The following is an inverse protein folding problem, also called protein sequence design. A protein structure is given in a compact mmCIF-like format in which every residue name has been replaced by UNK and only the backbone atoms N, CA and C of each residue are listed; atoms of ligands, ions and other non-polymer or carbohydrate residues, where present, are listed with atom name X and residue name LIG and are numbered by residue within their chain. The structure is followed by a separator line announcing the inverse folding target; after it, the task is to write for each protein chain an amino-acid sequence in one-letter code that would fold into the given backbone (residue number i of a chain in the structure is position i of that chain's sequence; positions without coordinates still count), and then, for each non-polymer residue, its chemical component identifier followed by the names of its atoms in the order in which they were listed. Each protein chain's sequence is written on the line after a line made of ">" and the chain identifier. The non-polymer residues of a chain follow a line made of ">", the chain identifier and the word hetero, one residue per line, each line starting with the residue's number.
data_IF_902405847844
#
_entry.id   IF_902405847844
#
_cell.length_a   1.000
_cell.length_b   1.000
_cell.length_c   1.000
_cell.angle_alpha   90.00
_cell.angle_beta   90.00
_cell.angle_gamma   90.00
#
_symmetry.space_group_name_H-M   'P 1'
#
loop_
_entity.id
_entity.type
_entity.pdbx_description
1 polymer ?
#
# COMPACT_ATOMS: atom_id res chain seq x y z
N UNK A 1 -18.15 -6.53 -7.22
CA UNK A 1 -17.19 -7.62 -6.65
C UNK A 1 -17.43 -7.30 -4.87
N UNK A 2 -16.69 -6.31 -4.60
CA UNK A 2 -16.34 -5.74 -3.68
C UNK A 2 -17.61 -6.44 -2.02
N UNK A 3 -18.83 -5.72 -2.64
CA UNK A 3 -19.59 -6.18 -1.98
C UNK A 3 -20.20 -7.94 -1.33
N UNK A 4 -19.40 -8.33 -2.89
CA UNK A 4 -19.80 -10.14 -2.57
C UNK A 4 -18.72 -10.42 -1.59
N UNK A 5 -17.41 -10.02 -1.51
CA UNK A 5 -15.72 -10.33 -0.51
C UNK A 5 -16.64 -9.84 0.84
N UNK A 6 -16.97 -8.52 0.90
CA UNK A 6 -17.67 -8.20 2.40
C UNK A 6 -18.43 -9.03 3.20
N UNK A 7 -19.32 -9.46 1.94
CA UNK A 7 -20.27 -10.51 2.41
C UNK A 7 -19.98 -11.94 2.73
N UNK A 8 -18.66 -12.41 2.32
CA UNK A 8 -17.96 -13.53 2.32
C UNK A 8 -18.71 -14.62 1.38
N UNK A 9 -19.24 -14.11 -0.07
CA UNK A 9 -19.80 -15.17 -0.92
C UNK A 9 -19.01 -15.50 -1.63
N UNK A 10 -17.46 -15.10 -1.71
CA UNK A 10 -16.14 -15.36 -2.66
C UNK A 10 -15.55 -16.06 -1.52
N UNK A 11 -15.26 -16.93 -0.68
CA UNK A 11 -14.07 -17.06 -0.55
C UNK A 11 -12.88 -17.11 -0.71
N UNK A 12 -12.94 -17.87 -2.15
CA UNK A 12 -11.98 -18.40 -3.01
C UNK A 12 -11.12 -17.69 -3.50
N UNK A 13 -11.39 -16.43 -3.83
CA UNK A 13 -10.72 -15.58 -4.23
C UNK A 13 -10.36 -14.48 -3.54
N UNK A 14 -10.93 -14.40 -2.35
CA UNK A 14 -10.39 -13.00 -1.32
C UNK A 14 -8.98 -12.77 -0.82
N UNK A 15 -7.91 -14.23 -1.30
CA UNK A 15 -6.58 -13.92 -1.14
C UNK A 15 -5.76 -13.64 -2.51
N UNK A 16 -6.39 -13.46 -3.31
CA UNK A 16 -5.70 -12.95 -4.67
C UNK A 16 -5.42 -11.65 -5.18
N UNK A 17 -4.52 -11.46 -5.42
CA UNK A 17 -3.84 -10.26 -5.56
C UNK A 17 -4.54 -9.34 -6.91
N UNK A 18 -4.48 -10.07 -7.55
CA UNK A 18 -5.61 -9.32 -8.87
C UNK A 18 -6.42 -9.00 -8.50
N UNK A 19 -7.40 -9.91 -7.65
CA UNK A 19 -8.44 -9.24 -7.23
C UNK A 19 -8.33 -8.26 -6.36
N UNK A 20 -7.35 -7.95 -4.93
CA UNK A 20 -7.05 -6.75 -4.44
C UNK A 20 -7.20 -5.73 -5.44
N UNK A 21 -5.83 -5.81 -6.42
CA UNK A 21 -5.28 -4.67 -7.66
C UNK A 21 -6.82 -4.41 -8.12
N UNK A 22 -7.63 -5.04 -8.93
CA UNK A 22 -9.00 -4.71 -9.43
C UNK A 22 -9.94 -3.94 -9.00
N UNK A 23 -10.15 -4.52 -7.71
CA UNK A 23 -11.11 -3.42 -6.73
C UNK A 23 -10.68 -2.02 -5.69
N UNK A 24 -9.58 -2.40 -5.88
CA UNK A 24 -9.00 -0.78 -5.13
C UNK A 24 -8.86 0.14 -6.37
N UNK A 25 -8.29 -0.33 -7.59
CA UNK A 25 -8.02 0.81 -8.70
C UNK A 25 -8.93 0.60 -9.42
N UNK A 26 -9.98 -0.61 -9.05
CA UNK A 26 -11.17 -0.48 -10.57
C UNK A 26 -12.06 0.11 -9.75
N UNK A 27 -11.93 0.70 -8.42
CA UNK A 27 -12.90 1.68 -7.83
C UNK A 27 -12.05 3.33 -7.83
N UNK A 28 -11.26 3.68 -7.54
CA UNK A 28 -10.55 4.64 -7.34
C UNK A 28 -10.29 5.66 -8.56
N UNK A 29 -10.43 4.90 -9.95
CA UNK A 29 -10.16 5.26 -10.99
C UNK A 29 -11.34 6.11 -11.43
N UNK A 30 -12.34 5.94 -10.88
CA UNK A 30 -13.73 6.57 -11.14
C UNK A 30 -13.41 8.40 -10.43
N UNK A 31 -12.78 8.47 -9.17
CA UNK A 31 -12.31 9.72 -8.44
C UNK A 31 -11.31 10.42 -9.24
N UNK A 32 -11.50 12.33 -8.93
CA UNK A 32 -10.92 13.12 -9.67
C UNK A 32 -9.63 12.64 -9.08
N UNK A 33 -8.48 13.34 -9.81
CA UNK A 33 -7.11 13.36 -10.27
C UNK A 33 -6.87 13.79 -8.30
N UNK A 34 -7.28 15.42 -7.82
CA UNK A 34 -7.53 15.51 -6.53
C UNK A 34 -7.41 14.38 -5.71
N UNK A 35 -8.89 13.86 -5.52
CA UNK A 35 -8.96 13.05 -5.11
C UNK A 35 -7.77 11.31 -4.52
N UNK A 36 -7.94 11.07 -6.43
CA UNK A 36 -6.61 9.99 -6.38
C UNK A 36 -5.37 10.15 -5.56
N UNK A 37 -4.91 11.50 -5.88
CA UNK A 37 -3.45 12.28 -5.59
C UNK A 37 -3.31 11.69 -3.90
N UNK A 38 -4.54 12.44 -3.55
CA UNK A 38 -4.38 12.27 -2.14
C UNK A 38 -4.78 11.11 -1.32
N UNK A 39 -5.72 10.35 -1.96
CA UNK A 39 -5.70 8.83 -0.94
C UNK A 39 -4.85 7.79 -1.68
N UNK A 40 -3.86 7.73 -2.67
CA UNK A 40 -3.28 6.88 -3.45
C UNK A 40 -1.69 7.42 -2.90
N UNK A 41 -1.32 8.51 -4.45
CA UNK A 41 0.04 8.85 -4.29
C UNK A 41 0.58 9.55 -2.95
N UNK A 42 -0.85 10.19 -2.05
CA UNK A 42 0.35 10.78 -1.28
C UNK A 42 0.83 9.69 -0.05
N UNK A 43 0.66 8.59 -0.17
CA UNK A 43 0.65 7.08 0.81
C UNK A 43 2.27 6.65 -0.05
N UNK A 44 2.43 7.12 -1.09
CA UNK A 44 4.10 6.51 -1.84
C UNK A 44 5.10 7.19 -0.76
N UNK A 45 6.24 6.77 -0.65
CA UNK A 45 6.99 6.62 0.34
C UNK A 45 8.61 6.31 -0.69
N UNK A 46 9.48 7.44 -0.68
CA UNK A 46 10.71 6.92 -1.18
C UNK A 46 11.58 6.18 -0.39
N UNK A 47 12.56 5.41 -0.45
CA UNK A 47 13.42 5.12 0.25
C UNK A 47 14.10 5.65 1.81
N UNK A 48 14.35 6.55 1.53
CA UNK A 48 14.39 7.46 2.72
C UNK A 48 13.70 7.96 3.60
N UNK A 49 12.22 7.07 3.72
CA UNK A 49 11.24 7.31 3.66
C UNK A 49 10.09 8.80 3.68
N UNK A 50 10.86 9.33 2.71
CA UNK A 50 9.86 10.82 2.03
C UNK A 50 8.69 10.13 1.31
N UNK A 51 7.94 11.63 1.61
CA UNK A 51 6.76 11.55 0.75
C UNK A 51 6.61 11.31 -0.02
N UNK A 52 5.92 10.82 -1.13
CA UNK A 52 5.75 11.52 -2.65
C UNK A 52 5.08 12.88 -2.36
N UNK A 53 5.36 13.95 -3.13
CA UNK A 53 5.22 15.16 -2.86
C UNK A 53 4.05 15.33 -4.18
N UNK A 54 2.70 15.23 -3.42
CA UNK A 54 1.78 15.37 -4.44
C UNK A 54 1.42 17.29 -4.86
N UNK A 55 1.84 17.76 -4.60
CA UNK A 55 1.69 19.24 -5.29
C UNK A 55 2.35 19.30 -5.88
N UNK A 56 3.01 18.78 -6.79
CA UNK A 56 3.61 18.94 -8.43
C UNK A 56 2.53 18.06 -9.32
N UNK A 57 1.50 17.50 -8.36
CA UNK A 57 0.41 17.38 -9.96
C UNK A 57 -0.55 18.16 -9.61
N UNK A 58 -0.99 18.91 -10.95
CA UNK A 58 -2.43 20.17 -10.64
C UNK A 58 -3.72 18.83 -10.44
N UNK A 59 -4.81 19.77 -9.39
CA UNK A 59 -5.80 19.21 -9.36
C UNK A 59 -6.38 18.95 -10.87
N UNK A 60 -6.14 19.94 -11.50
CA UNK A 60 -7.55 19.54 -12.94
C UNK A 60 -6.63 18.88 -14.14
N UNK A 61 -5.89 18.14 -13.59
CA UNK A 61 -5.16 17.07 -14.77
C UNK A 61 -5.46 16.01 -14.39
N UNK A 62 -5.56 14.97 -15.77
CA UNK A 62 -6.58 13.67 -15.63
C UNK A 62 -5.39 12.70 -15.61
N UNK A 63 -5.76 11.51 -14.82
CA UNK A 63 -5.52 10.05 -14.65
C UNK A 63 -6.09 9.19 -15.68
N UNK A 64 -5.18 8.07 -15.82
CA UNK A 64 -5.58 6.73 -16.31
C UNK A 64 -5.12 5.36 -15.88
N UNK A 65 -5.70 4.18 -15.40
CA UNK A 65 -5.44 3.01 -14.73
C UNK A 65 -5.41 1.96 -16.38
N UNK A 66 -4.01 1.52 -16.17
CA UNK A 66 -3.50 0.42 -17.07
C UNK A 66 -3.95 -1.12 -16.47
N UNK A 67 -4.88 -1.65 -16.77
CA UNK A 67 -4.68 -3.08 -15.83
C UNK A 67 -4.12 -4.12 -16.63
N UNK A 68 -2.94 -4.68 -15.71
CA UNK A 68 -2.44 -5.78 -16.74
C UNK A 68 -1.73 -5.46 -18.31
N UNK A 69 -0.88 -4.41 -18.47
CA UNK A 69 -0.51 -4.02 -19.36
C UNK A 69 0.78 -4.86 -20.19
N UNK A 70 0.79 -5.34 -21.32
CA UNK A 70 1.81 -6.11 -21.73
C UNK A 70 2.62 -5.33 -22.80
N UNK A 71 4.17 -5.41 -21.74
CA UNK A 71 5.33 -5.01 -22.39
C UNK A 71 6.16 -5.88 -23.40
N UNK A 72 7.18 -5.32 -24.40
CA UNK A 72 7.59 -5.38 -25.28
C UNK A 72 8.46 -7.42 -24.96
N UNK A 73 8.73 -7.02 -23.88
CA UNK A 73 9.36 -8.46 -23.06
C UNK A 73 8.89 -9.60 -22.83
N UNK A 74 6.86 -9.20 -22.88
CA UNK A 74 6.01 -10.32 -22.47
C UNK A 74 5.62 -9.82 -20.98
N UNK A 75 6.31 -8.98 -20.41
CA UNK A 75 6.01 -8.23 -19.24
C UNK A 75 5.05 -8.16 -18.85
N UNK A 76 4.29 -8.20 -17.36
CA UNK A 76 2.89 -8.09 -17.58
C UNK A 76 2.94 -7.46 -16.40
N UNK A 77 3.03 -6.57 -15.62
CA UNK A 77 3.57 -5.99 -14.47
C UNK A 77 2.00 -5.70 -13.99
N UNK A 78 1.17 -4.99 -12.67
CA UNK A 78 0.03 -4.92 -12.36
C UNK A 78 -0.89 -4.19 -12.76
N UNK A 79 -0.56 -2.97 -12.81
CA UNK A 79 -0.72 -1.78 -13.69
C UNK A 79 0.01 -0.69 -13.58
N UNK A 80 -0.16 0.04 -14.75
CA UNK A 80 0.30 1.33 -15.23
C UNK A 80 -0.55 2.59 -15.18
N UNK A 81 -0.04 3.55 -14.07
CA UNK A 81 -0.77 4.59 -13.95
C UNK A 81 0.04 5.79 -14.26
N UNK A 82 -0.84 6.68 -15.78
CA UNK A 82 -0.61 7.79 -16.74
C UNK A 82 -1.41 8.88 -16.00
N UNK A 83 -0.46 10.13 -15.51
CA UNK A 83 -0.96 10.88 -15.48
C UNK A 83 -0.38 12.52 -16.74
N UNK A 84 -1.59 13.05 -17.09
CA UNK A 84 -2.23 13.71 -18.52
C UNK A 84 -2.05 15.08 -17.70
N UNK A 85 -1.55 15.82 -18.70
CA UNK A 85 -1.72 17.68 -18.43
C UNK A 85 -3.21 17.74 -18.92
N UNK A 86 -3.54 19.03 -19.43
CA UNK A 86 -4.41 19.24 -19.79
C UNK A 86 -4.60 19.49 -21.08
N UNK A 87 -3.64 19.04 -21.56
CA UNK A 87 -2.89 19.30 -22.89
C UNK A 87 -2.88 17.84 -23.46
N UNK A 88 -3.27 16.68 -22.58
CA UNK A 88 -3.35 15.48 -22.75
C UNK A 88 -1.96 14.44 -22.96
N UNK A 89 -0.95 15.37 -22.73
CA UNK A 89 0.30 15.04 -22.36
C UNK A 89 0.89 14.12 -21.51
N UNK A 90 1.40 13.03 -21.44
CA UNK A 90 1.66 12.21 -20.34
C UNK A 90 2.84 13.02 -19.33
N UNK A 91 2.55 13.63 -18.29
CA UNK A 91 3.59 13.60 -17.35
C UNK A 91 4.44 12.82 -16.38
N UNK A 92 3.72 11.95 -15.76
CA UNK A 92 3.96 11.16 -14.93
C UNK A 92 3.89 9.83 -15.54
N UNK A 93 4.37 8.56 -15.32
CA UNK A 93 4.03 7.65 -15.66
C UNK A 93 4.71 6.35 -14.28
N UNK A 94 3.50 6.03 -13.56
CA UNK A 94 3.79 5.05 -12.39
C UNK A 94 3.61 3.57 -12.83
N UNK A 95 5.06 2.83 -12.24
CA UNK A 95 4.69 1.14 -12.83
C UNK A 95 4.57 0.92 -11.57
N UNK A 96 2.75 -0.22 -11.14
CA UNK A 96 3.00 -0.35 -9.43
C UNK A 96 2.74 -1.42 -10.14
N UNK A 97 3.81 -2.51 -9.13
CA UNK A 97 3.97 -3.79 -8.96
C UNK A 97 3.39 -3.88 -7.30
N UNK A 98 1.98 -4.66 -7.56
CA UNK A 98 1.41 -5.10 -5.98
C UNK A 98 1.74 -6.56 -5.66
N UNK A 99 1.98 -6.54 -4.52
CA UNK A 99 2.02 -7.49 -3.33
C UNK A 99 1.24 -7.93 -2.25
N UNK A 100 0.26 -9.03 -1.91
CA UNK A 100 -0.76 -8.98 -1.55
C UNK A 100 -0.28 -10.05 -0.41
N UNK A 101 0.43 -11.19 -0.36
CA UNK A 101 1.65 -11.82 0.72
C UNK A 101 2.78 -12.20 0.45
N UNK A 102 3.98 -11.99 1.50
CA UNK A 102 5.53 -11.96 0.69
C UNK A 102 5.50 -13.38 1.26
N UNK A 103 4.75 -14.66 1.25
CA UNK A 103 5.35 -15.76 1.50
C UNK A 103 5.83 -16.63 0.41
N UNK A 104 7.53 -16.57 0.33
CA UNK A 104 7.78 -17.47 -0.67
C UNK A 104 7.91 -18.76 -1.30
N UNK A 105 7.39 -18.04 -2.48
CA UNK A 105 7.93 -18.40 -3.90
C UNK A 105 9.28 -18.27 -4.24
N UNK A 106 9.93 -18.56 -3.86
CA UNK A 106 11.74 -18.27 -4.44
C UNK A 106 12.05 -19.28 -5.47
N UNK A 107 10.92 -19.48 -6.29
CA UNK A 107 10.74 -20.86 -7.47
C UNK A 107 9.71 -20.86 -8.22
N UNK A 108 9.70 -19.49 -8.89
CA UNK A 108 9.20 -19.11 -10.18
C UNK A 108 10.28 -19.41 -11.31
N UNK A 109 10.73 -20.91 -11.69
CA UNK A 109 11.70 -21.42 -12.64
C UNK A 109 10.67 -20.45 -14.09
N UNK A 110 11.63 -19.76 -14.52
CA UNK A 110 11.33 -18.90 -15.44
C UNK A 110 11.84 -20.08 -16.78
N UNK A 111 10.58 -20.63 -17.45
CA UNK A 111 10.36 -20.71 -18.72
C UNK A 111 11.20 -20.29 -19.36
N UNK A 112 12.49 -21.26 -20.18
CA UNK A 112 13.10 -20.85 -21.40
C UNK A 112 13.02 -19.66 -22.29
N UNK A 113 13.52 -18.16 -22.11
CA UNK A 113 13.83 -17.41 -22.92
C UNK A 113 14.66 -16.51 -22.67
N UNK A 114 15.05 -16.13 -24.21
CA UNK A 114 16.80 -15.77 -23.82
C UNK A 114 17.22 -14.27 -23.07
N UNK A 115 18.15 -14.74 -22.45
CA UNK A 115 19.27 -14.07 -21.55
C UNK A 115 18.90 -12.57 -21.25
N UNK A 116 17.55 -12.86 -19.76
CA UNK A 116 17.40 -11.75 -19.12
C UNK A 116 18.63 -10.84 -18.39
N UNK A 117 18.80 -9.76 -18.71
CA UNK A 117 20.12 -8.99 -18.00
C UNK A 117 20.01 -8.69 -16.49
N UNK A 118 18.62 -8.84 -16.03
CA UNK A 118 18.22 -8.41 -15.08
C UNK A 118 17.80 -10.08 -14.17
N UNK A 119 18.07 -10.53 -13.30
CA UNK A 119 17.48 -11.36 -12.61
C UNK A 119 16.46 -11.14 -11.59
N UNK A 120 16.12 -9.73 -10.98
CA UNK A 120 15.27 -9.74 -10.16
C UNK A 120 14.10 -9.19 -11.21
N UNK A 121 12.85 -9.41 -10.79
CA UNK A 121 11.97 -8.73 -11.58
C UNK A 121 11.70 -7.63 -11.74
N UNK A 122 11.79 -6.78 -10.51
CA UNK A 122 11.35 -5.48 -10.55
C UNK A 122 12.47 -4.53 -11.12
N UNK A 123 13.86 -5.13 -11.27
CA UNK A 123 14.64 -4.39 -11.93
C UNK A 123 14.40 -4.76 -14.02
N UNK A 124 13.68 -6.05 -14.07
CA UNK A 124 13.19 -5.93 -15.52
C UNK A 124 12.06 -4.82 -15.61
N UNK A 125 11.31 -5.01 -14.61
CA UNK A 125 9.83 -3.71 -15.13
C UNK A 125 10.49 -2.59 -15.09
N UNK A 126 10.96 -2.46 -13.75
CA UNK A 126 12.01 -1.03 -13.77
C UNK A 126 12.68 -0.54 -15.11
N UNK A 127 13.53 -1.43 -16.09
CA UNK A 127 14.41 -1.29 -17.27
C UNK A 127 13.27 -1.41 -18.22
N UNK A 128 12.00 -1.69 -18.51
CA UNK A 128 10.80 -1.81 -19.37
C UNK A 128 10.36 -0.52 -19.06
N UNK A 129 9.67 -0.18 -18.01
CA UNK A 129 9.25 1.59 -17.94
C UNK A 129 9.64 2.24 -18.29
N UNK A 130 11.49 2.54 -18.56
CA UNK A 130 12.15 3.36 -19.24
C UNK A 130 12.42 3.28 -20.79
N UNK A 131 12.00 2.00 -21.45
CA UNK A 131 11.70 2.05 -22.61
C UNK A 131 10.41 2.23 -23.84
N UNK A 132 9.34 2.24 -22.49
CA UNK A 132 8.11 2.64 -22.89
C UNK A 132 8.23 4.26 -23.68
N UNK A 133 8.50 4.46 -24.85
CA UNK A 133 7.87 5.39 -25.62
C UNK A 133 6.36 5.90 -25.87
N UNK A 134 5.31 5.25 -25.96
CA UNK A 134 4.00 5.18 -26.16
C UNK A 134 3.53 4.14 -26.03
N UNK A 135 2.20 4.75 -25.21
CA UNK A 135 0.94 3.71 -24.49
C UNK A 135 -0.11 4.26 -25.04
N UNK A 136 -0.79 3.27 -26.07
CA UNK A 136 -1.95 2.92 -27.23
C UNK A 136 -1.55 4.57 -28.53
N UNK A 137 -2.23 5.44 -28.10
CA UNK A 137 -2.37 6.67 -28.91
C UNK A 137 -1.60 7.74 -28.07
N UNK A 138 -1.28 7.86 -27.06
CA UNK A 138 -0.86 8.94 -25.93
C UNK A 138 0.86 8.34 -26.48
N UNK A 139 1.54 9.72 -26.53
CA UNK A 139 2.87 9.91 -26.54
C UNK A 139 3.39 10.68 -25.24
N UNK A 140 4.45 9.89 -24.68
CA UNK A 140 5.17 10.30 -23.38
C UNK A 140 5.56 11.35 -23.68
N UNK A 141 5.70 12.32 -22.71
CA UNK A 141 6.66 13.69 -23.13
C UNK A 141 7.76 13.49 -22.58
N UNK A 142 8.90 14.04 -23.52
CA UNK A 142 10.13 14.18 -23.44
C UNK A 142 10.50 14.30 -22.06
N UNK A 143 10.08 14.33 -21.49
CA UNK A 143 10.44 15.36 -19.68
C UNK A 143 9.36 14.61 -18.72
N UNK A 144 8.49 13.79 -19.06
CA UNK A 144 8.46 12.64 -18.17
C UNK A 144 8.63 12.17 -17.35
N UNK A 145 7.99 12.12 -15.57
CA UNK A 145 9.04 11.40 -14.83
C UNK A 145 8.13 10.29 -15.10
N UNK A 146 9.65 9.32 -14.35
CA UNK A 146 8.89 8.10 -14.45
C UNK A 146 9.18 7.14 -12.77
N UNK A 147 8.10 6.24 -12.23
CA UNK A 147 8.51 5.93 -11.17
C UNK A 147 7.67 4.20 -11.04
N UNK A 148 8.58 3.67 -10.27
CA UNK A 148 8.01 2.33 -9.81
C UNK A 148 7.83 2.27 -8.65
N UNK A 149 6.24 1.98 -8.37
CA UNK A 149 5.70 1.97 -7.03
C UNK A 149 5.64 0.58 -6.59
N UNK A 150 6.27 0.02 -5.54
CA UNK A 150 6.04 -1.94 -4.79
C UNK A 150 5.35 -1.32 -3.65
N UNK A 151 3.71 -1.86 -4.03
CA UNK A 151 2.85 -2.05 -2.99
C UNK A 151 2.88 -3.33 -2.34
N UNK A 152 3.08 -3.18 -1.11
CA UNK A 152 3.01 -4.47 0.03
C UNK A 152 2.22 -4.64 1.18
N UNK A 153 2.01 -5.97 1.29
CA UNK A 153 1.30 -5.88 3.02
C UNK A 153 2.66 -5.91 4.11
N UNK A 154 3.34 -5.51 3.53
CA UNK A 154 4.69 -5.28 5.19
C UNK A 154 4.09 -3.85 5.43
N UNK A 155 4.64 -4.02 7.00
CA UNK A 155 4.64 -2.75 7.81
C UNK A 155 5.26 -1.46 7.84
N UNK A 156 6.66 -2.25 6.66
CA UNK A 156 8.18 -1.43 7.05
C UNK A 156 8.65 -1.69 5.54
N UNK A 157 9.15 -0.87 5.11
CA UNK A 157 9.94 -0.91 3.37
C UNK A 157 10.53 -2.80 3.55
N UNK A 158 10.11 -3.52 2.65
CA UNK A 158 10.38 -4.85 2.61
C UNK A 158 12.23 -4.68 1.72
N UNK A 159 13.33 -4.46 2.79
CA UNK A 159 14.07 -4.32 2.34
C UNK A 159 14.91 -4.75 1.39
N UNK A 160 15.03 -6.52 0.98
CA UNK A 160 15.44 -7.14 0.44
C UNK A 160 15.94 -7.34 -0.88
N UNK A 161 13.77 -7.63 -1.32
CA UNK A 161 13.53 -7.87 -2.62
C UNK A 161 14.24 -6.63 -3.50
N UNK A 162 13.41 -5.64 -3.06
CA UNK A 162 13.72 -3.87 -3.23
C UNK A 162 14.95 -3.13 -2.99
N UNK A 163 15.95 -3.73 -2.60
CA UNK A 163 17.44 -3.39 -2.59
C UNK A 163 18.32 -4.19 -3.03
N UNK A 164 17.87 -5.86 -3.50
CA UNK A 164 18.25 -6.06 -4.59
C UNK A 164 18.11 -5.83 -5.96
N UNK A 165 17.29 -5.53 -6.41
CA UNK A 165 16.58 -5.02 -7.45
C UNK A 165 17.32 -3.59 -8.04
N UNK A 166 17.42 -2.55 -6.85
CA UNK A 166 18.14 -1.30 -6.84
C UNK A 166 19.83 -1.74 -7.03
N UNK A 167 20.39 -2.62 -5.72
CA UNK A 167 21.46 -2.74 -6.54
C UNK A 167 22.12 -3.60 -7.47
N UNK A 168 20.83 -4.25 -8.32
CA UNK A 168 20.92 -4.92 -9.77
C UNK A 168 21.33 -3.90 -10.91
N UNK A 169 20.53 -2.55 -10.74
CA UNK A 169 19.90 -2.30 -11.75
C UNK A 169 21.51 -0.83 -11.50
N UNK A 170 21.98 -0.38 -10.22
CA UNK A 170 23.12 0.08 -9.90
C UNK A 170 24.33 -0.47 -10.87
N UNK A 171 24.15 -1.67 -10.62
CA UNK A 171 25.86 -2.91 -11.58
C UNK A 171 25.83 -2.48 -13.03
N UNK A 172 24.79 -2.50 -13.23
CA UNK A 172 24.40 -2.52 -15.03
C UNK A 172 24.18 -0.89 -15.76
N UNK A 173 23.49 -0.29 -14.85
CA UNK A 173 23.10 1.36 -15.10
C UNK A 173 24.09 2.28 -14.39
N UNK A 174 24.56 3.50 -15.08
CA UNK A 174 25.10 4.57 -15.01
C UNK A 174 23.97 5.46 -14.29
N UNK A 175 23.27 5.29 -13.98
CA UNK A 175 22.01 6.24 -12.94
C UNK A 175 22.05 5.64 -11.85
N UNK A 176 21.24 6.30 -11.04
CA UNK A 176 20.57 5.82 -9.54
C UNK A 176 19.04 5.90 -9.94
N UNK A 177 18.92 4.45 -9.33
CA UNK A 177 17.75 4.17 -9.48
C UNK A 177 17.02 4.67 -8.76
N UNK A 178 17.40 4.95 -6.96
CA UNK A 178 16.74 5.19 -5.56
C UNK A 178 15.94 6.70 -5.25
N UNK A 179 15.86 7.23 -6.83
CA UNK A 179 14.97 8.34 -7.31
C UNK A 179 13.74 8.11 -7.51
N UNK A 180 14.03 6.89 -8.32
CA UNK A 180 12.41 6.69 -9.32
C UNK A 180 11.79 5.36 -8.38
N UNK A 181 12.46 4.78 -7.51
CA UNK A 181 11.74 3.65 -6.64
C UNK A 181 10.60 4.42 -5.22
N UNK A 182 9.88 3.81 -5.62
CA UNK A 182 8.71 4.18 -4.68
C UNK A 182 8.01 3.02 -3.75
N UNK A 183 7.98 2.92 -2.49
CA UNK A 183 7.13 2.14 -1.74
C UNK A 183 5.86 2.63 -1.16
N UNK A 184 5.21 1.46 -0.93
CA UNK A 184 3.95 1.85 -0.37
C UNK A 184 3.57 0.50 0.47
N UNK A 185 2.82 0.87 1.24
CA UNK A 185 1.72 -0.56 2.46
C UNK A 185 0.03 -0.20 2.51
N UNK A 186 -0.11 -1.34 1.76
CA UNK A 186 -1.99 -1.10 2.10
C UNK A 186 -2.52 -0.50 3.64
N UNK A 187 -1.70 -0.36 4.41
CA UNK A 187 -1.90 0.02 5.43
C UNK A 187 -1.54 1.44 5.54
N UNK A 188 -0.67 1.75 4.89
CA UNK A 188 -0.48 3.58 4.75
C UNK A 188 -1.58 3.48 3.98
N UNK A 189 -2.32 2.90 2.92
CA UNK A 189 -2.82 3.23 2.05
C UNK A 189 -4.21 3.27 2.96
N UNK A 190 -4.67 2.87 3.85
CA UNK A 190 -5.91 2.46 4.61
C UNK A 190 -5.75 4.06 5.48
N UNK A 191 -4.86 4.49 6.01
CA UNK A 191 -4.69 5.52 6.93
C UNK A 191 -4.99 6.87 5.87
N UNK A 192 -4.22 6.95 5.11
CA UNK A 192 -4.22 8.19 4.19
C UNK A 192 -5.64 8.53 3.79
N UNK A 193 -6.27 6.88 3.68
CA UNK A 193 -7.54 7.17 2.90
C UNK A 193 -8.60 7.90 4.00
N UNK A 194 -8.45 7.20 4.85
CA UNK A 194 -9.26 8.14 6.71
C UNK A 194 -9.12 9.19 6.67
N UNK A 195 -7.88 9.68 6.61
CA UNK A 195 -7.21 11.04 7.47
C UNK A 195 -7.67 11.87 5.76
N UNK A 196 -7.47 11.41 5.13
CA UNK A 196 -7.92 12.89 3.96
C UNK A 196 -9.38 12.75 3.96
N UNK A 197 -10.49 11.83 4.61
CA UNK A 197 -12.31 12.02 3.58
C UNK A 197 -12.67 13.13 4.44
N UNK A 198 -12.07 13.64 5.26
CA UNK A 198 -13.05 14.45 6.45
C UNK A 198 -12.16 16.38 5.96
N UNK A 199 -10.98 16.03 5.18
CA UNK A 199 -10.43 17.59 4.92
C UNK A 199 -10.33 17.47 2.97
N UNK A 200 -10.83 17.03 2.66
CA UNK A 200 -10.71 17.14 1.20
C UNK A 200 -12.73 17.58 0.77
N UNK A 201 -12.86 18.47 -0.24
CA UNK A 201 -13.97 19.29 -0.80
C UNK A 201 -14.12 18.08 -1.83
N UNK A 202 -15.08 16.78 -1.16
CA UNK A 202 -15.16 16.25 -2.34
C UNK A 202 -16.28 15.87 -2.25
N UNK A 203 -16.68 15.11 -4.05
CA UNK A 203 -18.10 15.15 -3.94
C UNK A 203 -19.19 13.51 -3.21
N UNK A 204 -20.35 13.66 -3.22
CA UNK A 204 -21.08 12.70 -2.37
C UNK A 204 -20.44 11.20 -3.18
N UNK A 205 -20.73 10.91 -4.53
CA UNK A 205 -19.95 9.96 -5.15
C UNK A 205 -18.70 9.31 -4.85
N UNK A 206 -17.72 10.00 -4.44
CA UNK A 206 -16.89 9.84 -3.95
C UNK A 206 -16.32 9.90 -2.56
N UNK A 207 -16.93 10.40 -1.95
CA UNK A 207 -17.28 9.84 -0.66
C UNK A 207 -17.89 8.52 -0.06
N UNK A 208 -18.40 7.88 -0.85
CA UNK A 208 -18.93 6.66 -1.11
C UNK A 208 -17.96 6.26 -1.82
N UNK A 209 -16.84 6.19 -2.56
CA UNK A 209 -16.26 5.39 -3.44
C UNK A 209 -15.00 5.20 -1.97
N UNK A 210 -14.97 6.19 -1.58
CA UNK A 210 -13.66 6.39 -0.66
C UNK A 210 -14.06 5.56 1.24
N UNK A 211 -14.92 5.80 1.15
CA UNK A 211 -16.19 4.47 2.12
C UNK A 211 -16.29 3.13 2.07
N UNK A 212 -16.48 2.63 1.19
CA UNK A 212 -15.97 1.37 0.41
C UNK A 212 -14.75 0.54 0.29
N UNK A 213 -13.77 2.11 -0.03
CA UNK A 213 -12.40 1.45 -0.14
C UNK A 213 -11.83 1.21 1.00
N UNK A 214 -12.51 1.93 2.38
CA UNK A 214 -11.85 1.76 3.56
C UNK A 214 -12.17 1.00 4.14
N UNK A 215 -13.93 0.13 4.11
CA UNK A 215 -14.34 -1.26 4.50
C UNK A 215 -13.87 -2.47 3.78
N UNK A 216 -13.44 -2.02 2.45
CA UNK A 216 -12.41 -3.11 1.95
C UNK A 216 -11.40 -3.60 2.34
N UNK A 217 -10.33 -2.27 2.79
CA UNK A 217 -9.11 -2.42 3.24
C UNK A 217 -9.34 -3.07 4.39
N UNK A 218 -10.11 -2.63 5.50
CA UNK A 218 -10.53 -3.36 6.68
C UNK A 218 -10.49 -4.43 6.79
N UNK A 219 -12.05 -5.02 5.95
CA UNK A 219 -12.35 -6.82 5.39
C UNK A 219 -10.74 -7.05 5.49
N UNK A 220 -10.22 -6.74 4.97
CA UNK A 220 -8.75 -7.73 4.17
C UNK A 220 -7.67 -7.38 5.83
N UNK A 221 -8.32 -7.16 6.83
CA UNK A 221 -7.19 -6.35 7.91
C UNK A 221 -5.83 -5.88 7.02
N UNK A 222 -6.22 -4.89 6.44
CA UNK A 222 -4.97 -3.57 6.28
C UNK A 222 -5.65 -2.18 7.03
N UNK A 223 -5.68 -2.48 8.42
CA UNK A 223 -5.95 -1.44 9.13
C UNK A 223 -5.00 -1.07 10.38
N UNK A 224 -4.13 0.20 10.62
CA UNK A 224 -3.04 0.38 11.22
C UNK A 224 -3.75 0.01 12.95
N UNK A 225 -2.94 0.08 13.77
CA UNK A 225 -3.07 -0.31 15.41
C UNK A 225 -3.83 1.05 15.69
N UNK A 226 -4.68 1.62 15.99
CA UNK A 226 -5.20 2.60 16.51
C UNK A 226 -4.78 2.78 17.94
N UNK A 227 -4.36 1.96 18.63
CA UNK A 227 -4.08 1.95 20.03
C UNK A 227 -4.88 1.21 20.86
N UNK A 228 -4.90 1.33 22.20
CA UNK A 228 -6.10 0.83 23.03
C UNK A 228 -7.28 1.82 23.21
N UNK A 229 -8.32 1.14 22.93
CA UNK A 229 -9.32 2.10 23.34
C UNK A 229 -9.53 1.95 24.81
N UNK A 230 -9.39 3.34 25.71
CA UNK A 230 -9.40 3.11 26.88
C UNK A 230 -11.55 2.08 26.96
N UNK A 231 -11.43 1.35 27.68
CA UNK A 231 -12.43 0.73 28.08
C UNK A 231 -13.24 1.53 29.52
N UNK A 232 -13.67 2.59 29.29
CA UNK A 232 -14.16 2.80 31.01
C UNK A 232 -15.16 2.14 31.06
N UNK A 233 -14.50 0.46 31.55
CA UNK A 233 -15.48 -0.35 32.38
C UNK A 233 -15.53 0.63 33.75
N UNK A 234 -16.91 1.31 33.91
CA UNK A 234 -17.51 1.61 35.45
C UNK A 234 -16.86 0.39 35.83
N UNK A 235 -16.00 0.51 37.01
CA UNK A 235 -15.22 -0.63 37.62
C UNK A 235 -16.36 -0.42 38.61
N UNK A 236 -17.74 -1.72 39.22
CA UNK A 236 -18.43 -0.79 39.94
C UNK A 236 -17.41 -1.51 41.00
N UNK A 237 -17.44 -0.39 42.01
CA UNK A 237 -16.48 -0.24 43.03
C UNK A 237 -16.76 -1.52 43.91
N UNK A 238 -16.08 -2.52 43.69
CA UNK A 238 -16.18 -3.70 44.79
C UNK A 238 -15.79 -3.39 46.25
N UNK A 239 -16.53 -2.92 47.25
CA UNK A 239 -16.15 -2.37 48.22
C UNK A 239 -15.70 -3.61 48.92
N UNK A 240 -13.70 -3.76 49.25
CA UNK A 240 -13.75 -4.94 49.46
C UNK A 240 -13.55 -4.20 51.02
N UNK A 241 -14.40 -4.36 51.69
CA UNK A 241 -14.07 -4.48 53.68
C UNK A 241 -12.36 -5.40 53.72
N UNK A 242 -11.43 -4.49 53.81
CA UNK A 242 -9.86 -4.73 54.24
C UNK A 242 -10.05 -4.50 55.70
N UNK A 243 -9.67 -5.93 56.13
CA UNK A 243 -9.47 -5.78 57.85
C UNK A 243 -7.83 -5.38 57.72
N UNK A 244 -7.42 -4.16 58.57
CA UNK A 244 -5.92 -3.87 58.61
C UNK A 244 -5.53 -4.85 59.70
N UNK A 245 -4.79 -6.09 59.09
CA UNK A 245 -3.54 -6.68 59.34
C UNK A 245 -2.06 -5.58 58.99
N UNK A 246 -1.56 -5.09 59.89
CA UNK A 246 -0.75 -3.94 59.67
C UNK A 246 0.51 -4.93 59.18
N UNK A 247 0.95 -4.50 58.11
CA UNK A 247 2.18 -5.34 57.08
C UNK A 247 2.79 -3.51 56.63
N UNK A 248 3.91 -3.11 57.47
CA UNK A 248 5.07 -2.00 57.05
C UNK A 248 6.16 -2.95 56.05
N UNK A 249 6.15 -2.38 54.99
CA UNK A 249 7.26 -2.00 54.23
C UNK A 249 6.96 -0.96 53.09
N UNK A 250 7.99 -0.27 52.18
CA UNK A 250 8.22 0.52 51.01
C UNK A 250 8.59 0.02 50.25
N UNK A 251 7.89 1.25 49.23
CA UNK A 251 8.15 1.09 47.80
C UNK A 251 9.66 0.56 47.19
N UNK A 252 9.49 -0.58 46.48
CA UNK A 252 10.61 -0.58 45.18
C UNK A 252 9.63 -1.30 43.76
N UNK A 253 9.62 -0.45 42.73
CA UNK A 253 8.78 -1.12 41.54
C UNK A 253 9.52 -2.15 41.35
N UNK A 254 9.19 -3.39 41.07
CA UNK A 254 9.37 -4.85 40.66
C UNK A 254 8.10 -5.50 40.07
N UNK A 255 8.64 -5.39 38.49
CA UNK A 255 7.58 -5.95 37.09
C UNK A 255 7.37 -7.04 37.72
N UNK A 256 5.60 -6.76 38.02
CA UNK A 256 4.75 -7.91 38.35
C UNK A 256 4.50 -8.82 37.24
N UNK A 257 5.03 -9.99 36.61
CA UNK A 257 4.52 -10.74 36.02
C UNK A 257 2.93 -11.26 36.76
N UNK A 258 1.80 -11.48 35.67
CA UNK A 258 0.57 -12.03 36.36
C UNK A 258 0.55 -13.44 36.66
N UNK A 259 0.82 -13.80 37.87
CA UNK A 259 0.83 -15.36 37.99
C UNK A 259 -1.16 -15.45 38.74
N UNK A 260 -1.79 -15.49 37.73
CA UNK A 260 -2.92 -16.01 38.11
C UNK A 260 -3.27 -17.20 38.76
N UNK A 261 -3.58 -17.21 40.38
CA UNK A 261 -3.85 -18.12 41.17
C UNK A 261 -5.39 -17.81 41.18
N UNK A 262 -6.08 -18.98 40.62
CA UNK A 262 -7.63 -19.43 40.40
C UNK A 262 -7.49 -20.10 42.05
N UNK A 263 -8.88 -19.56 43.00
CA UNK A 263 -9.16 -20.64 43.66
C UNK A 263 -10.42 -20.77 43.87
N UNK A 264 -11.15 -21.75 42.96
CA UNK A 264 -12.52 -21.92 43.36
C UNK A 264 -12.97 -22.70 44.69
N UNK A 265 -14.24 -22.29 45.44
CA UNK A 265 -14.72 -22.32 46.61
C UNK A 265 -15.82 -22.95 46.03
N UNK A 266 -15.69 -24.54 46.42
CA UNK A 266 -16.93 -25.24 46.45
C UNK A 266 -18.31 -24.17 47.28
#
# INVERSE_FOLDING_TARGET
>A
MIDAELKGKIPEVQNREDILTSNYFGLIKYCTMRTFSHAFLSAARSLKGEQFNISCIPDNWDFELIFWPRFHDNSEPDLLLLIKDTSLQIKYLFLIEVKYFSQQNMYSVSYEFESHKYENQLSREFFNLFQVKNIGQFEIAKDAKRFLIYLTADYSLPSDNFISAINEIKRYEKINPSNYFLWMSWYNLYDELNNNIGILDLKEFELSILSDLSDYLKAKNFWSFTGFSSYSRQCKRFEYFFYPKKIIFDWEMECCKPTYCFFSKK
#
